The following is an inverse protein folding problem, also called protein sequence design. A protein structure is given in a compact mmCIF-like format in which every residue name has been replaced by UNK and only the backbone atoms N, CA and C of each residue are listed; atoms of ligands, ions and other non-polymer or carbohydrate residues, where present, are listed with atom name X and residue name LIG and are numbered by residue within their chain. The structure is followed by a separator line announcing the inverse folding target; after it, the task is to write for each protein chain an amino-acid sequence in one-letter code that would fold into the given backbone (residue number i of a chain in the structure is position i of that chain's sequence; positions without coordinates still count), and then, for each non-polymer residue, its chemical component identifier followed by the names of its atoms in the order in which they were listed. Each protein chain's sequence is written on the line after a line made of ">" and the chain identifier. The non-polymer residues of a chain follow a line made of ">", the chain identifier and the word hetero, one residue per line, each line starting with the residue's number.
data_IF_982826340651
#
_entry.id   IF_982826340651
#
_cell.length_a   1.000
_cell.length_b   1.000
_cell.length_c   1.000
_cell.angle_alpha   90.00
_cell.angle_beta   90.00
_cell.angle_gamma   90.00
#
_symmetry.space_group_name_H-M   'P 1'
#
loop_
_entity.id
_entity.type
_entity.pdbx_description
1 polymer ?
#
# COMPACT_ATOMS: atom_id res chain seq x y z
N UNK A 1 -62.77 -23.75 21.94
CA UNK A 1 -62.69 -24.50 20.68
C UNK A 1 -62.37 -23.57 19.30
N UNK A 2 -61.08 -22.94 19.11
CA UNK A 2 -60.72 -21.58 18.41
C UNK A 2 -59.97 -20.95 18.95
N UNK A 3 -58.91 -21.28 17.84
CA UNK A 3 -57.27 -20.31 17.44
C UNK A 3 -56.83 -21.28 16.33
N UNK A 4 -57.01 -19.78 15.44
CA UNK A 4 -56.86 -19.50 14.24
C UNK A 4 -55.06 -19.60 14.25
N UNK A 5 -54.34 -20.34 14.29
CA UNK A 5 -52.79 -20.52 12.99
C UNK A 5 -52.60 -19.88 11.84
N UNK A 6 -52.38 -18.92 11.72
CA UNK A 6 -52.03 -18.17 10.02
C UNK A 6 -50.44 -18.54 9.94
N UNK A 7 -49.98 -19.86 9.11
CA UNK A 7 -49.32 -20.17 8.88
C UNK A 7 -49.12 -19.37 7.41
N UNK A 8 -47.56 -17.91 7.31
CA UNK A 8 -47.47 -17.09 6.75
C UNK A 8 -46.87 -18.44 5.41
N UNK A 9 -47.67 -18.31 4.42
CA UNK A 9 -47.20 -19.28 2.86
C UNK A 9 -45.98 -18.69 2.23
N UNK A 10 -44.49 -18.66 2.51
CA UNK A 10 -43.38 -18.44 1.93
C UNK A 10 -43.51 -18.56 0.03
N UNK A 11 -43.63 -17.64 -0.44
CA UNK A 11 -43.94 -17.45 -1.72
C UNK A 11 -42.13 -17.80 -1.82
N UNK A 12 -42.52 -19.34 -2.97
CA UNK A 12 -40.64 -19.50 -3.72
C UNK A 12 -40.05 -18.29 -5.03
N UNK A 13 -38.89 -17.91 -4.62
CA UNK A 13 -38.25 -16.91 -5.27
C UNK A 13 -38.02 -17.81 -6.65
N UNK A 14 -38.52 -17.56 -7.90
CA UNK A 14 -37.97 -18.14 -9.07
C UNK A 14 -36.63 -18.00 -9.31
N UNK A 15 -35.73 -18.34 -9.49
CA UNK A 15 -34.51 -18.48 -9.90
C UNK A 15 -34.48 -18.13 -11.54
N UNK A 16 -34.43 -17.21 -12.79
CA UNK A 16 -34.53 -16.84 -14.11
C UNK A 16 -33.26 -17.42 -14.09
N UNK A 17 -33.48 -18.60 -15.43
CA UNK A 17 -32.69 -19.61 -16.38
C UNK A 17 -32.39 -18.74 -16.47
N UNK A 18 -30.53 -19.22 -16.56
CA UNK A 18 -29.55 -17.50 -17.74
C UNK A 18 -29.28 -18.40 -18.35
N UNK A 19 -29.85 -17.43 -19.46
CA UNK A 19 -29.45 -17.08 -20.96
C UNK A 19 -28.55 -17.82 -21.77
N UNK A 20 -28.34 -19.00 -21.99
CA UNK A 20 -27.52 -20.10 -22.46
C UNK A 20 -26.41 -18.77 -24.13
N UNK A 21 -27.21 -17.90 -24.44
CA UNK A 21 -27.16 -17.18 -25.57
C UNK A 21 -25.97 -15.88 -25.30
N UNK A 22 -25.11 -15.93 -24.27
CA UNK A 22 -24.30 -14.95 -24.35
C UNK A 22 -22.72 -15.16 -24.90
N UNK A 23 -22.83 -16.33 -25.08
CA UNK A 23 -21.38 -16.80 -25.66
C UNK A 23 -21.12 -17.41 -27.09
N UNK A 24 -22.81 -16.80 -27.94
CA UNK A 24 -22.82 -16.79 -29.52
C UNK A 24 -22.72 -15.55 -29.97
N UNK A 25 -21.58 -14.39 -29.56
CA UNK A 25 -21.53 -13.02 -30.00
C UNK A 25 -20.11 -13.59 -30.88
N UNK A 26 -19.97 -12.89 -32.21
CA UNK A 26 -18.98 -13.20 -32.90
C UNK A 26 -18.19 -11.84 -32.47
N UNK A 27 -16.87 -12.38 -31.72
CA UNK A 27 -15.83 -11.26 -31.12
C UNK A 27 -15.16 -10.96 -32.78
N UNK A 28 -15.67 -9.93 -33.69
CA UNK A 28 -15.19 -10.11 -34.85
C UNK A 28 -13.83 -9.03 -34.35
N UNK A 29 -12.96 -9.30 -34.67
CA UNK A 29 -11.42 -9.14 -34.70
C UNK A 29 -11.19 -7.18 -35.10
N UNK A 30 -12.06 -6.31 -34.17
CA UNK A 30 -11.80 -5.03 -35.13
C UNK A 30 -10.37 -4.06 -34.26
N UNK A 31 -9.64 -4.63 -35.99
CA UNK A 31 -8.38 -3.35 -35.61
C UNK A 31 -8.94 -2.25 -35.77
N UNK A 32 -9.13 -1.71 -34.45
CA UNK A 32 -9.14 -0.50 -34.57
C UNK A 32 -7.93 0.18 -34.01
N UNK A 33 -7.12 0.57 -35.53
CA UNK A 33 -6.05 1.31 -35.03
C UNK A 33 -6.33 2.78 -34.33
N UNK A 34 -6.24 2.28 -32.69
CA UNK A 34 -5.98 3.83 -32.13
C UNK A 34 -4.82 4.38 -32.24
N UNK A 35 -4.59 5.21 -32.94
CA UNK A 35 -3.38 5.80 -33.03
C UNK A 35 -3.03 6.74 -31.61
N UNK A 36 -2.05 5.72 -31.18
CA UNK A 36 -1.38 6.15 -29.87
C UNK A 36 -0.27 6.59 -30.62
N UNK A 37 -0.06 8.14 -29.76
CA UNK A 37 0.78 9.10 -30.33
C UNK A 37 2.12 8.68 -29.27
N UNK A 38 3.29 8.76 -29.83
CA UNK A 38 4.30 7.89 -29.89
C UNK A 38 4.68 8.35 -28.28
N UNK A 39 5.17 6.84 -27.47
CA UNK A 39 5.83 6.65 -26.31
C UNK A 39 6.87 7.96 -26.35
N UNK A 40 6.54 8.84 -25.49
CA UNK A 40 7.51 9.63 -24.78
C UNK A 40 8.23 9.05 -23.95
N UNK A 41 9.72 8.83 -24.65
CA UNK A 41 11.03 7.84 -23.90
C UNK A 41 11.34 8.95 -22.69
N UNK A 42 11.25 8.72 -21.12
CA UNK A 42 11.51 9.57 -20.12
C UNK A 42 12.93 9.79 -20.01
N UNK A 43 13.87 9.33 -20.78
CA UNK A 43 15.59 9.56 -21.10
C UNK A 43 15.92 11.24 -21.43
N UNK A 44 14.86 12.12 -22.03
CA UNK A 44 15.29 13.19 -22.15
C UNK A 44 15.26 14.55 -21.45
N UNK A 45 14.47 14.35 -20.42
CA UNK A 45 14.35 15.39 -19.14
C UNK A 45 15.32 15.36 -18.10
N UNK A 46 15.75 14.67 -17.98
CA UNK A 46 17.37 14.93 -16.96
C UNK A 46 18.30 15.70 -17.45
N UNK A 47 17.96 16.29 -18.92
CA UNK A 47 19.26 17.52 -19.32
C UNK A 47 18.88 18.24 -18.90
N UNK A 48 19.04 19.06 -18.01
CA UNK A 48 19.24 20.29 -16.87
C UNK A 48 20.61 20.66 -17.30
N UNK A 49 20.66 21.31 -17.79
CA UNK A 49 22.34 22.14 -18.63
C UNK A 49 22.66 22.90 -17.24
N UNK A 50 23.48 22.52 -16.37
CA UNK A 50 24.21 23.59 -15.42
C UNK A 50 24.44 24.86 -15.58
N UNK A 51 24.07 25.21 -16.71
CA UNK A 51 25.60 26.44 -17.03
C UNK A 51 24.56 27.85 -16.97
N UNK A 52 23.27 27.86 -17.32
CA UNK A 52 22.68 28.91 -17.08
C UNK A 52 22.35 29.60 -15.88
N UNK A 53 23.08 29.44 -14.46
CA UNK A 53 23.15 30.01 -13.23
C UNK A 53 24.14 31.18 -13.00
N UNK A 54 24.98 31.33 -13.75
CA UNK A 54 26.22 31.51 -13.44
C UNK A 54 26.52 33.56 -14.25
N UNK A 55 25.63 33.77 -14.83
CA UNK A 55 26.11 35.15 -15.31
C UNK A 55 25.38 36.55 -15.33
N UNK A 56 24.27 36.86 -14.35
CA UNK A 56 23.21 37.48 -13.97
C UNK A 56 23.22 37.70 -12.71
N UNK A 57 24.24 39.03 -12.13
CA UNK A 57 23.73 40.15 -11.53
C UNK A 57 25.04 40.94 -11.10
N UNK A 58 24.92 42.19 -11.83
CA UNK A 58 25.35 43.92 -11.44
C UNK A 58 27.00 43.78 -11.42
N UNK A 59 27.56 44.54 -12.52
CA UNK A 59 27.98 45.41 -12.40
C UNK A 59 26.97 47.17 -11.80
N UNK A 60 28.04 47.61 -10.75
CA UNK A 60 28.05 49.32 -10.60
C UNK A 60 28.80 49.87 -9.95
N UNK A 61 29.86 50.58 -10.82
CA UNK A 61 30.44 51.63 -9.68
C UNK A 61 31.47 51.99 -8.89
N UNK A 62 32.75 52.05 -9.37
CA UNK A 62 33.76 52.37 -8.67
C UNK A 62 33.01 54.15 -8.35
N UNK A 63 33.10 54.81 -6.98
CA UNK A 63 33.44 55.85 -6.40
C UNK A 63 34.85 56.27 -5.00
N UNK A 64 35.56 56.63 -5.43
CA UNK A 64 36.69 57.20 -4.41
C UNK A 64 36.11 58.66 -4.39
N UNK A 65 36.00 58.69 -2.77
CA UNK A 65 36.17 59.99 -2.26
C UNK A 65 36.20 59.46 -0.75
N UNK A 66 37.21 59.77 -0.23
CA UNK A 66 37.34 59.86 1.86
C UNK A 66 37.21 60.67 2.49
N UNK A 67 36.61 60.21 3.71
CA UNK A 67 36.58 61.05 4.68
C UNK A 67 36.75 60.19 6.29
N UNK A 68 38.01 60.60 6.88
CA UNK A 68 38.19 60.21 8.16
C UNK A 68 37.01 59.41 9.11
N UNK A 69 37.46 58.05 9.23
CA UNK A 69 37.30 56.96 10.18
C UNK A 69 36.95 57.64 11.79
N UNK A 70 35.96 57.80 12.16
CA UNK A 70 35.58 57.77 13.77
C UNK A 70 34.89 56.69 13.73
N UNK A 71 35.87 55.33 14.23
CA UNK A 71 35.95 54.36 14.96
C UNK A 71 34.80 54.53 16.20
N UNK A 72 33.60 54.39 16.02
CA UNK A 72 32.28 54.66 17.13
C UNK A 72 32.75 52.99 17.31
N UNK A 73 32.85 52.56 18.39
CA UNK A 73 33.31 51.31 18.96
C UNK A 73 31.65 50.53 18.61
N UNK A 74 31.48 49.81 17.68
CA UNK A 74 30.58 49.27 17.26
C UNK A 74 30.54 47.97 18.51
N UNK A 75 29.66 48.15 19.85
CA UNK A 75 29.23 47.79 21.12
C UNK A 75 28.72 46.10 20.17
N UNK A 76 29.52 45.07 20.37
CA UNK A 76 29.34 43.84 19.49
C UNK A 76 28.12 43.34 19.83
N UNK A 77 27.37 43.11 18.92
CA UNK A 77 25.89 42.76 18.68
C UNK A 77 26.20 41.14 18.72
N UNK A 78 27.02 40.52 19.73
CA UNK A 78 27.58 39.19 20.05
C UNK A 78 27.21 38.62 20.83
N UNK A 79 25.42 39.13 20.96
CA UNK A 79 24.70 38.17 22.25
C UNK A 79 23.05 37.97 22.10
N UNK A 80 22.80 37.88 21.24
CA UNK A 80 21.86 36.67 20.79
C UNK A 80 21.38 35.83 19.54
N UNK A 81 22.79 35.28 19.26
CA UNK A 81 23.19 34.41 18.35
C UNK A 81 22.92 32.82 19.36
N UNK A 82 23.17 32.85 20.49
CA UNK A 82 23.21 31.66 21.57
C UNK A 82 22.24 31.17 21.78
N UNK A 83 21.21 31.89 21.79
CA UNK A 83 18.93 31.59 22.28
C UNK A 83 18.25 30.35 20.84
N UNK A 84 19.01 30.88 19.98
CA UNK A 84 18.20 30.58 18.65
C UNK A 84 19.10 29.01 18.94
N UNK A 85 20.30 28.80 18.65
CA UNK A 85 20.72 27.64 18.73
C UNK A 85 20.30 26.57 20.16
N UNK A 86 19.98 27.15 21.19
CA UNK A 86 19.46 26.54 22.46
C UNK A 86 18.32 25.68 21.66
N UNK A 87 17.50 27.07 21.47
CA UNK A 87 15.85 26.59 20.98
C UNK A 87 16.19 25.70 19.40
N UNK A 88 16.32 25.64 18.87
CA UNK A 88 16.32 24.51 17.87
C UNK A 88 16.64 22.95 18.68
N UNK A 89 18.04 23.35 19.18
CA UNK A 89 18.78 22.09 20.02
C UNK A 89 17.18 21.24 20.31
N UNK A 90 16.60 21.71 21.08
CA UNK A 90 15.60 21.07 21.76
C UNK A 90 14.34 21.06 20.54
N UNK A 91 14.18 21.71 19.76
CA UNK A 91 12.89 21.46 18.80
C UNK A 91 13.32 20.34 17.83
N UNK A 92 14.16 20.60 17.39
CA UNK A 92 14.90 19.29 16.40
C UNK A 92 14.62 17.78 16.84
N UNK A 93 15.25 16.95 17.76
CA UNK A 93 15.13 16.20 18.26
C UNK A 93 13.05 15.22 18.74
N UNK A 94 12.69 16.32 18.44
CA UNK A 94 11.05 16.08 18.70
C UNK A 94 10.49 16.14 17.54
N UNK A 95 11.30 17.23 16.55
CA UNK A 95 10.53 16.90 14.93
C UNK A 95 10.94 15.72 14.35
N UNK A 96 12.75 15.54 14.37
CA UNK A 96 12.71 14.26 14.33
C UNK A 96 12.32 13.34 14.25
N UNK A 97 11.84 13.00 15.81
CA UNK A 97 11.49 11.56 16.33
C UNK A 97 9.96 11.75 15.30
N UNK A 98 9.21 12.68 15.64
CA UNK A 98 7.87 13.17 14.98
C UNK A 98 7.43 12.50 13.69
N UNK A 99 8.65 13.14 12.26
CA UNK A 99 8.53 12.75 11.44
C UNK A 99 9.41 11.42 11.07
N UNK A 100 10.00 10.52 11.74
CA UNK A 100 10.54 9.26 11.56
C UNK A 100 9.47 8.41 12.12
N UNK A 101 9.14 8.62 12.75
CA UNK A 101 7.60 7.75 13.64
C UNK A 101 6.54 7.96 12.54
N UNK A 102 5.96 9.18 11.80
CA UNK A 102 5.08 9.25 10.60
C UNK A 102 5.59 8.25 9.69
N UNK A 103 6.96 8.38 9.37
CA UNK A 103 7.01 7.78 8.05
C UNK A 103 6.55 5.95 8.36
N UNK A 104 7.02 5.27 9.63
CA UNK A 104 7.06 4.17 10.07
C UNK A 104 5.46 3.66 10.11
N UNK A 105 4.83 4.45 10.81
CA UNK A 105 3.09 4.96 10.73
C UNK A 105 2.70 4.34 9.33
N UNK A 106 3.33 5.34 8.38
CA UNK A 106 2.86 5.24 6.68
C UNK A 106 2.81 3.69 6.48
N UNK A 107 4.29 3.43 6.80
CA UNK A 107 4.86 1.43 6.19
C UNK A 107 4.31 0.70 7.09
N UNK A 108 3.44 0.79 7.96
CA UNK A 108 2.40 -0.14 8.96
C UNK A 108 1.00 0.17 8.10
N UNK A 109 0.68 0.81 7.69
CA UNK A 109 -0.82 0.95 7.25
C UNK A 109 -0.29 0.46 6.05
N UNK A 110 0.47 0.50 5.31
CA UNK A 110 1.04 0.31 3.79
C UNK A 110 0.67 -1.72 3.97
N UNK A 111 1.59 -2.03 5.06
CA UNK A 111 1.45 -3.45 5.03
C UNK A 111 0.19 -4.40 6.01
N UNK A 112 -0.40 -3.39 6.67
CA UNK A 112 -1.75 -3.96 6.80
C UNK A 112 -2.72 -3.99 5.94
N UNK A 113 -2.38 -3.00 4.68
CA UNK A 113 -3.49 -3.35 3.66
C UNK A 113 -3.07 -4.31 2.86
N UNK A 114 -1.65 -4.44 2.36
CA UNK A 114 -1.05 -5.51 1.93
C UNK A 114 -1.66 -6.93 1.94
N UNK A 115 -1.52 -7.02 3.40
CA UNK A 115 -1.71 -8.16 4.27
C UNK A 115 -3.32 -8.98 3.90
N UNK A 116 -4.23 -7.07 4.07
CA UNK A 116 -5.68 -7.35 3.65
C UNK A 116 -5.94 -7.68 2.18
N UNK A 117 -5.08 -7.15 1.69
CA UNK A 117 -5.38 -7.37 0.15
C UNK A 117 -5.38 -8.82 -0.48
N UNK A 118 -3.93 -9.03 0.66
CA UNK A 118 -3.26 -10.72 0.21
C UNK A 118 -3.83 -11.77 0.73
N UNK A 119 -4.78 -11.40 1.90
CA UNK A 119 -5.43 -12.28 2.47
C UNK A 119 -7.31 -12.92 1.43
N UNK A 120 -7.50 -11.62 0.65
CA UNK A 120 -8.64 -11.73 -0.11
C UNK A 120 -8.03 -12.18 -1.32
N UNK A 121 -7.04 -11.77 -1.99
CA UNK A 121 -6.70 -12.49 -3.09
C UNK A 121 -6.18 -13.90 -3.07
N UNK A 122 -6.02 -14.39 -1.97
CA UNK A 122 -5.54 -15.56 -1.54
C UNK A 122 -7.12 -16.59 -1.15
N UNK A 123 -7.79 -15.97 -0.75
CA UNK A 123 -9.17 -16.78 -0.23
C UNK A 123 -10.06 -16.37 -1.77
N UNK A 124 -10.17 -16.00 -2.44
CA UNK A 124 -10.75 -15.41 -4.13
C UNK A 124 -10.21 -16.67 -5.31
N UNK A 125 -8.91 -16.84 -5.07
CA UNK A 125 -8.82 -18.00 -5.47
C UNK A 125 -8.55 -19.45 -5.26
N UNK A 126 -8.36 -19.38 -3.61
CA UNK A 126 -9.21 -20.93 -3.25
C UNK A 126 -10.07 -21.29 -3.52
N UNK A 127 -11.42 -20.73 -3.73
CA UNK A 127 -13.11 -20.26 -3.54
C UNK A 127 -12.95 -21.22 -5.13
N UNK A 128 -12.67 -21.26 -6.47
CA UNK A 128 -12.69 -21.42 -7.38
C UNK A 128 -12.83 -23.05 -7.35
N UNK A 129 -13.56 -23.33 -8.76
CA UNK A 129 -13.34 -25.42 -8.87
C UNK A 129 -12.56 -25.55 -9.32
N UNK A 130 -12.02 -26.78 -8.64
CA UNK A 130 -10.73 -27.13 -8.26
C UNK A 130 -9.30 -26.25 -7.47
N UNK A 131 -10.17 -25.62 -6.97
CA UNK A 131 -9.10 -24.72 -6.17
C UNK A 131 -8.33 -25.60 -4.90
N UNK A 132 -7.31 -25.22 -5.07
CA UNK A 132 -6.56 -26.33 -3.78
C UNK A 132 -6.37 -25.09 -2.45
N UNK A 133 -5.99 -25.51 -1.89
CA UNK A 133 -5.20 -24.83 -0.42
C UNK A 133 -3.64 -24.16 -0.68
N UNK A 134 -3.51 -25.34 -1.73
CA UNK A 134 -1.90 -24.71 -2.68
C UNK A 134 -1.65 -23.95 -3.59
N UNK A 135 -2.92 -23.66 -4.10
CA UNK A 135 -3.46 -22.13 -4.97
C UNK A 135 -3.70 -20.79 -4.38
N UNK A 136 -4.71 -21.07 -3.14
CA UNK A 136 -4.85 -20.05 -2.51
C UNK A 136 -3.04 -19.59 -1.35
N UNK A 137 -2.61 -20.19 -1.10
CA UNK A 137 -1.19 -19.93 -0.23
C UNK A 137 0.12 -19.62 -1.59
N UNK A 138 0.22 -20.07 -2.63
CA UNK A 138 0.87 -19.51 -4.18
C UNK A 138 0.24 -18.03 -4.29
N UNK A 139 -0.70 -17.95 -4.46
CA UNK A 139 -1.30 -16.25 -5.13
C UNK A 139 -1.40 -15.54 -3.67
N UNK A 140 -1.23 -15.99 -2.27
CA UNK A 140 -0.88 -15.23 -1.45
C UNK A 140 0.52 -14.87 -1.36
N UNK A 141 1.37 -15.57 -1.30
CA UNK A 141 3.05 -15.49 -1.47
C UNK A 141 3.24 -14.71 -2.94
N UNK A 142 2.52 -14.87 -3.88
CA UNK A 142 3.16 -13.92 -5.02
C UNK A 142 2.79 -12.64 -4.94
N UNK A 143 1.57 -12.27 -4.82
CA UNK A 143 1.31 -11.15 -3.76
C UNK A 143 2.00 -10.39 -3.00
N UNK A 144 2.22 -11.42 -1.83
CA UNK A 144 3.21 -10.16 -0.99
C UNK A 144 5.04 -10.20 -1.71
N UNK A 145 5.10 -11.10 -2.40
CA UNK A 145 6.52 -10.53 -3.05
C UNK A 145 6.37 -9.89 -4.38
N UNK A 146 5.73 -8.91 -4.44
CA UNK A 146 5.47 -8.30 -5.86
C UNK A 146 5.10 -7.19 -4.89
N UNK A 147 5.27 -7.07 -3.48
CA UNK A 147 5.19 -5.89 -2.47
C UNK A 147 6.63 -5.43 -1.97
N UNK A 148 7.44 -7.15 -1.88
CA UNK A 148 8.49 -6.48 -1.13
C UNK A 148 8.19 -6.87 0.10
N UNK A 149 7.09 -7.60 0.66
CA UNK A 149 6.82 -8.12 2.13
C UNK A 149 7.81 -9.45 2.68
N UNK A 150 8.56 -9.04 3.48
CA UNK A 150 9.23 -9.85 4.43
C UNK A 150 8.39 -10.83 5.34
N UNK A 151 8.17 -12.08 4.66
CA UNK A 151 7.13 -12.99 5.51
C UNK A 151 8.10 -13.43 7.20
N UNK A 152 8.80 -13.65 7.66
CA UNK A 152 9.82 -14.55 8.60
C UNK A 152 9.25 -16.06 8.30
N UNK A 153 8.69 -16.83 7.31
CA UNK A 153 8.49 -18.08 7.33
C UNK A 153 6.62 -18.40 6.55
N UNK A 154 6.19 -19.20 7.13
CA UNK A 154 4.92 -19.39 6.86
C UNK A 154 3.66 -18.55 7.24
N UNK A 155 3.21 -17.31 6.04
CA UNK A 155 2.74 -16.44 6.60
C UNK A 155 1.06 -16.33 6.21
N UNK A 156 0.53 -18.21 5.88
CA UNK A 156 -0.60 -18.37 5.84
C UNK A 156 -1.40 -19.46 6.68
N UNK A 157 -1.93 -19.33 6.90
CA UNK A 157 -3.00 -20.21 7.90
C UNK A 157 -4.59 -20.61 7.38
N UNK A 158 -5.24 -22.15 6.92
CA UNK A 158 -6.18 -21.35 6.71
C UNK A 158 -6.74 -22.27 7.97
N UNK A 159 -8.16 -22.15 8.24
CA UNK A 159 -8.99 -22.82 8.67
C UNK A 159 -9.94 -23.79 8.24
N UNK A 160 -9.86 -25.21 9.33
CA UNK A 160 -10.64 -26.54 8.51
C UNK A 160 -12.01 -25.95 8.20
N UNK A 161 -12.96 -26.58 7.01
CA UNK A 161 -12.38 -27.68 6.48
C UNK A 161 -11.56 -27.63 5.12
N UNK A 162 -10.90 -25.80 5.20
CA UNK A 162 -10.19 -25.64 4.00
C UNK A 162 -10.53 -25.75 2.83
N UNK A 163 -9.51 -24.59 1.56
CA UNK A 163 -10.63 -25.29 0.38
C UNK A 163 -10.33 -26.52 -0.11
N UNK A 164 -9.49 -27.51 0.08
CA UNK A 164 -9.59 -28.77 -0.45
C UNK A 164 -10.32 -29.58 -0.36
N UNK A 165 -11.05 -29.31 0.55
CA UNK A 165 -12.39 -30.28 1.25
C UNK A 165 -13.41 -29.77 1.97
N UNK A 166 -13.90 -28.02 1.57
CA UNK A 166 -15.22 -27.93 2.04
C UNK A 166 -16.18 -28.29 0.48
N UNK A 167 -17.27 -28.26 1.55
CA UNK A 167 -18.18 -28.52 0.28
C UNK A 167 -18.75 -27.15 0.20
N UNK A 168 -19.91 -27.32 -1.62
CA UNK A 168 -20.38 -26.51 -2.07
C UNK A 168 -21.17 -25.21 -0.82
N UNK A 169 -20.91 -23.98 -1.24
CA UNK A 169 -21.31 -23.09 -0.17
C UNK A 169 -20.89 -23.10 1.17
N UNK A 170 -19.84 -23.97 1.83
CA UNK A 170 -19.46 -23.88 2.87
C UNK A 170 -18.12 -22.52 2.92
N UNK A 171 -18.13 -22.23 4.19
CA UNK A 171 -17.26 -20.93 4.82
C UNK A 171 -15.64 -21.45 4.70
N UNK A 172 -14.53 -20.99 4.44
CA UNK A 172 -13.34 -21.33 4.18
C UNK A 172 -12.71 -19.65 4.68
N UNK A 173 -12.01 -19.63 6.08
CA UNK A 173 -11.32 -18.55 6.33
C UNK A 173 -9.91 -18.93 6.71
N UNK A 174 -8.82 -17.95 5.68
CA UNK A 174 -7.84 -17.38 5.47
C UNK A 174 -7.33 -16.67 5.94
N UNK A 175 -6.23 -17.00 6.65
CA UNK A 175 -5.58 -16.08 7.46
C UNK A 175 -4.31 -15.39 7.09
N UNK A 176 -3.56 -14.17 7.14
CA UNK A 176 -2.41 -14.21 6.75
C UNK A 176 -1.49 -13.57 7.88
N UNK A 177 -1.24 -13.79 8.18
CA UNK A 177 0.04 -13.15 8.85
C UNK A 177 1.40 -12.74 8.81
N UNK A 178 2.01 -11.78 8.85
CA UNK A 178 3.25 -11.05 8.99
C UNK A 178 3.99 -10.57 9.81
N UNK A 179 5.33 -10.15 10.14
CA UNK A 179 6.12 -9.53 10.94
C UNK A 179 6.36 -8.03 10.55
N UNK A 180 6.11 -7.35 11.51
CA UNK A 180 6.70 -6.41 11.28
C UNK A 180 7.74 -5.96 11.47
N UNK A 181 8.89 -6.77 12.18
CA UNK A 181 9.99 -6.65 11.59
C UNK A 181 10.89 -7.09 10.25
N UNK A 182 11.60 -6.04 9.97
CA UNK A 182 12.11 -6.40 8.85
C UNK A 182 11.33 -5.27 7.53
N UNK A 183 10.12 -5.12 7.90
CA UNK A 183 9.40 -4.20 6.76
C UNK A 183 8.97 -2.85 7.33
N UNK A 184 9.73 -2.40 8.06
CA UNK A 184 9.82 -1.03 8.48
C UNK A 184 11.25 -0.21 8.46
N UNK A 185 11.69 0.96 8.33
CA UNK A 185 12.64 1.84 8.16
C UNK A 185 13.29 1.46 9.59
N UNK A 186 12.53 2.03 11.07
CA UNK A 186 13.28 1.67 11.73
C UNK A 186 13.54 0.17 12.16
N UNK A 187 15.06 -0.08 12.79
CA UNK A 187 15.70 -1.55 12.65
C UNK A 187 14.78 -2.30 13.25
N UNK A 188 14.70 -3.77 13.13
CA UNK A 188 13.83 -4.55 13.60
C UNK A 188 13.67 -4.79 15.46
N UNK A 189 14.50 -4.48 16.14
CA UNK A 189 14.64 -4.66 17.34
C UNK A 189 13.83 -4.33 18.26
N UNK A 190 13.07 -2.61 17.21
CA UNK A 190 11.96 -2.39 18.61
C UNK A 190 10.86 -2.74 17.98
N UNK A 191 10.87 -3.66 17.12
CA UNK A 191 9.46 -4.43 16.42
C UNK A 191 9.32 -5.39 16.53
N UNK A 192 10.04 -5.91 17.49
CA UNK A 192 10.38 -7.27 17.78
C UNK A 192 9.34 -8.09 17.89
N UNK A 193 8.71 -9.02 17.52
CA UNK A 193 7.53 -9.78 18.17
C UNK A 193 6.19 -9.18 17.51
N UNK A 194 6.12 -8.21 17.01
CA UNK A 194 4.93 -7.29 16.49
C UNK A 194 4.46 -8.22 15.06
N UNK A 195 3.60 -8.26 14.53
CA UNK A 195 2.84 -9.29 13.67
C UNK A 195 1.81 -8.47 13.69
N UNK A 196 1.56 -8.26 12.25
CA UNK A 196 0.26 -8.00 11.48
C UNK A 196 -0.60 -9.04 11.05
N UNK A 197 -1.84 -9.16 11.21
CA UNK A 197 -2.85 -10.29 10.58
C UNK A 197 -3.90 -9.91 10.33
N UNK A 198 -4.36 -10.51 8.77
CA UNK A 198 -5.86 -10.35 8.79
C UNK A 198 -6.35 -11.49 8.11
N UNK A 199 -7.58 -12.03 7.97
CA UNK A 199 -8.28 -12.85 8.22
C UNK A 199 -9.67 -12.50 6.82
N UNK A 200 -10.11 -13.19 5.98
CA UNK A 200 -10.73 -13.39 5.35
C UNK A 200 -11.61 -14.29 5.28
N UNK A 201 -13.14 -14.55 5.21
CA UNK A 201 -13.84 -15.74 4.89
C UNK A 201 -14.40 -15.60 3.80
N UNK A 202 -14.64 -16.86 2.94
CA UNK A 202 -15.21 -16.71 1.56
C UNK A 202 -16.50 -17.78 1.34
N UNK A 203 -17.07 -17.86 1.07
CA UNK A 203 -17.97 -19.29 0.48
C UNK A 203 -17.46 -19.89 -0.70
N UNK A 204 -16.98 -21.28 -0.67
CA UNK A 204 -16.74 -22.47 -1.79
C UNK A 204 -17.50 -22.23 -3.01
N UNK A 205 -17.40 -21.63 -3.98
CA UNK A 205 -17.84 -21.90 -5.38
C UNK A 205 -18.42 -23.33 -5.98
N UNK A 206 -17.47 -24.03 -5.58
CA UNK A 206 -18.39 -25.63 -6.06
C UNK A 206 -17.09 -26.52 -5.32
N UNK A 207 -17.33 -27.81 -4.99
CA UNK A 207 -17.27 -28.57 -4.02
C UNK A 207 -15.56 -29.14 -4.99
N UNK A 208 -14.77 -29.16 -4.97
CA UNK A 208 -13.59 -29.88 -5.77
C UNK A 208 -14.39 -31.66 -6.05
N UNK A 209 -13.95 -32.05 -7.58
CA UNK A 209 -14.63 -33.27 -7.58
C UNK A 209 -12.88 -34.16 -7.62
N UNK A 210 -12.82 -35.52 -6.75
CA UNK A 210 -12.00 -35.82 -6.52
C UNK A 210 -11.42 -37.02 -7.80
#
# INVERSE_FOLDING_TARGET
>A
MGRHDAVAAHKPVTVKPCDKNFDDRPVTPGKRELGFPKRISPASLWAADPALFLLVHLSRRTVMSGTIARTVPRRSRQHRRGTATVEAAIVLPVLLTLTLGTMDLCSLFFLRETVTLAAYEGARAGVGSEATNGDAIARVNEFLSQRDVETGGNAVSIAAPGFDGADTLENVTLTVTVPVSGNLLLPGSIYDGWTVSSSVTMRKEYANQD
#
